data_IF_464794602968
#
_entry.id   IF_464794602968
#
_cell.length_a   1.000
_cell.length_b   1.000
_cell.length_c   1.000
_cell.angle_alpha   90.00
_cell.angle_beta   90.00
_cell.angle_gamma   90.00
#
_symmetry.space_group_name_H-M   'P 1'
#
loop_
_entity.id
_entity.type
_entity.pdbx_description
1 polymer ?
#
# COMPACT_ATOMS: atom_id res chain seq x y z
N UNK A 1 0.47 -1.70 -15.27
CA UNK A 1 -0.94 -1.54 -14.30
C UNK A 1 -1.10 -0.33 -14.02
N UNK A 2 -0.57 0.77 -13.26
CA UNK A 2 -1.06 1.89 -12.71
C UNK A 2 -0.81 3.04 -14.18
N UNK A 3 0.35 2.88 -14.61
CA UNK A 3 0.33 3.75 -16.29
C UNK A 3 -0.83 3.28 -17.06
N UNK A 4 -0.95 2.17 -17.22
CA UNK A 4 -2.42 1.88 -18.16
C UNK A 4 -3.27 2.60 -17.80
N UNK A 5 -3.60 2.72 -16.26
CA UNK A 5 -5.41 3.17 -15.98
C UNK A 5 -4.71 4.66 -16.28
N UNK A 6 -4.13 5.20 -15.84
CA UNK A 6 -3.78 6.69 -16.38
C UNK A 6 -4.24 7.01 -17.58
N UNK A 7 -3.30 6.17 -18.63
CA UNK A 7 -3.30 6.73 -19.86
C UNK A 7 -4.48 6.62 -20.36
N UNK A 8 -5.57 5.47 -20.24
CA UNK A 8 -6.89 5.09 -20.62
C UNK A 8 -7.44 5.82 -20.34
N UNK A 9 -7.15 7.31 -19.23
CA UNK A 9 -8.31 8.09 -18.66
C UNK A 9 -7.87 9.43 -19.86
N UNK A 10 -7.09 9.68 -21.00
CA UNK A 10 -6.04 10.73 -21.55
C UNK A 10 -4.77 11.54 -20.34
N UNK A 11 -4.46 10.57 -19.79
CA UNK A 11 -3.30 11.46 -19.09
C UNK A 11 -2.10 10.65 -19.39
N UNK A 12 -1.13 11.29 -19.73
CA UNK A 12 0.14 10.23 -20.13
C UNK A 12 1.42 10.79 -19.22
N UNK A 13 2.59 9.90 -19.30
CA UNK A 13 3.55 10.29 -18.15
C UNK A 13 4.77 11.23 -18.47
N UNK A 14 4.67 12.22 -17.93
CA UNK A 14 5.83 13.30 -18.41
C UNK A 14 7.03 12.58 -17.82
N UNK A 15 8.02 13.26 -18.71
CA UNK A 15 9.39 12.64 -18.09
C UNK A 15 9.80 13.95 -17.55
N UNK A 16 9.61 15.42 -17.80
CA UNK A 16 9.77 16.49 -16.93
C UNK A 16 8.81 16.73 -16.10
N UNK A 17 8.73 17.19 -15.16
CA UNK A 17 7.72 17.27 -13.90
C UNK A 17 7.37 19.30 -14.66
N UNK A 18 7.90 19.62 -15.25
CA UNK A 18 7.54 21.24 -15.65
C UNK A 18 6.34 21.07 -16.30
N UNK A 19 6.28 20.00 -17.53
CA UNK A 19 5.29 19.63 -18.02
C UNK A 19 4.11 19.48 -18.23
N UNK A 20 4.20 19.05 -16.48
CA UNK A 20 3.03 18.27 -16.15
C UNK A 20 1.91 19.02 -15.81
N UNK A 21 0.93 18.50 -15.80
CA UNK A 21 -0.25 19.55 -15.87
C UNK A 21 -0.94 19.39 -14.49
N UNK A 22 -0.52 17.75 -13.78
CA UNK A 22 -0.77 17.81 -11.77
C UNK A 22 0.37 16.65 -11.90
N UNK A 23 0.47 16.53 -10.62
CA UNK A 23 1.50 15.30 -9.93
C UNK A 23 0.48 14.72 -8.59
N UNK A 24 0.31 13.01 -9.07
CA UNK A 24 -0.36 12.43 -8.63
C UNK A 24 0.79 11.66 -7.27
N UNK A 25 0.92 11.71 -5.74
CA UNK A 25 1.27 11.04 -5.15
C UNK A 25 0.48 9.69 -4.34
N UNK A 26 1.55 8.80 -4.35
CA UNK A 26 0.99 7.73 -3.73
C UNK A 26 1.65 7.31 -2.16
N UNK A 27 1.12 7.29 -1.28
CA UNK A 27 1.61 7.22 -0.13
C UNK A 27 1.68 5.95 0.54
N UNK A 28 2.05 4.75 0.58
CA UNK A 28 1.66 3.38 0.81
C UNK A 28 2.54 3.41 3.08
N UNK A 29 1.53 3.95 3.63
CA UNK A 29 1.30 3.71 5.27
C UNK A 29 1.07 2.81 5.85
N UNK A 30 2.09 1.76 6.32
CA UNK A 30 1.88 0.38 7.11
C UNK A 30 1.81 1.15 8.50
N UNK A 31 1.06 0.17 9.36
CA UNK A 31 0.14 0.61 10.59
C UNK A 31 -0.15 -0.78 11.13
N UNK A 32 -0.76 -1.15 11.97
CA UNK A 32 -1.65 -1.80 13.53
C UNK A 32 -2.59 -1.54 14.02
N UNK A 33 -3.65 -2.26 13.54
CA UNK A 33 -5.54 -2.07 14.23
C UNK A 33 -5.79 -3.21 14.78
N UNK A 34 -6.13 -2.50 16.20
CA UNK A 34 -6.32 -3.22 17.19
C UNK A 34 -7.37 -3.95 16.63
N UNK A 35 -6.99 -5.59 17.13
CA UNK A 35 -8.35 -6.20 16.93
C UNK A 35 -8.50 -7.52 17.88
N UNK A 36 -9.45 -7.79 18.39
CA UNK A 36 -9.78 -8.42 19.62
C UNK A 36 -9.77 -9.71 19.68
N UNK A 37 -9.88 -10.59 18.46
CA UNK A 37 -10.28 -11.47 17.74
C UNK A 37 -9.33 -12.67 17.87
N UNK A 38 -7.98 -11.56 17.32
CA UNK A 38 -6.82 -12.30 17.07
C UNK A 38 -6.25 -12.54 18.13
N UNK A 39 -6.44 -12.55 19.59
CA UNK A 39 -6.18 -12.42 20.59
C UNK A 39 -5.44 -13.76 21.18
N UNK A 40 -5.77 -14.86 20.58
CA UNK A 40 -5.39 -16.34 20.48
C UNK A 40 -4.20 -17.09 19.71
N UNK A 41 -3.22 -15.81 19.21
CA UNK A 41 -1.99 -16.34 18.27
C UNK A 41 -1.17 -15.39 18.54
N UNK A 42 -0.52 -14.79 19.71
CA UNK A 42 0.63 -13.87 19.70
C UNK A 42 2.16 -14.02 18.56
N UNK A 43 2.66 -14.81 18.51
CA UNK A 43 3.44 -15.27 17.66
C UNK A 43 3.45 -15.12 16.00
N UNK A 44 2.03 -15.64 15.55
CA UNK A 44 1.57 -15.59 14.34
C UNK A 44 1.14 -14.56 13.97
N UNK A 45 0.58 -13.75 14.95
CA UNK A 45 -0.21 -12.44 14.47
C UNK A 45 1.49 -11.01 13.64
N UNK A 46 2.76 -10.82 15.14
CA UNK A 46 3.50 -10.72 14.40
C UNK A 46 4.43 -10.72 13.17
N UNK A 47 4.53 -12.69 13.01
CA UNK A 47 4.93 -12.77 11.64
C UNK A 47 4.01 -12.57 10.33
N UNK A 48 2.77 -12.57 10.66
CA UNK A 48 2.14 -12.11 9.54
C UNK A 48 2.17 -10.66 9.39
N UNK A 49 1.77 -9.97 10.22
CA UNK A 49 2.81 -8.58 9.98
C UNK A 49 3.26 -7.85 9.52
N UNK A 50 4.57 -8.69 10.05
CA UNK A 50 5.85 -8.36 9.49
C UNK A 50 5.96 -8.90 7.72
N UNK A 51 5.52 -10.04 7.66
CA UNK A 51 5.63 -10.95 6.43
C UNK A 51 4.87 -9.83 5.40
N UNK A 52 3.88 -9.29 5.79
CA UNK A 52 2.85 -7.87 4.35
C UNK A 52 4.15 -6.63 5.03
N UNK A 53 4.53 -6.24 6.08
CA UNK A 53 5.46 -5.15 6.02
C UNK A 53 6.51 -5.19 4.97
N UNK A 54 7.31 -6.71 5.11
CA UNK A 54 8.61 -6.81 4.17
C UNK A 54 7.91 -7.19 2.79
N UNK A 55 6.97 -7.39 2.59
CA UNK A 55 6.51 -7.83 1.10
C UNK A 55 6.17 -6.89 0.64
N UNK A 56 5.64 -5.63 1.17
CA UNK A 56 5.59 -4.20 0.90
C UNK A 56 6.82 -3.96 0.40
N UNK A 57 7.88 -3.41 1.46
CA UNK A 57 9.17 -2.85 1.51
C UNK A 57 10.23 -3.90 -0.12
N UNK A 58 10.44 -5.07 0.46
CA UNK A 58 11.06 -5.89 -0.48
C UNK A 58 10.30 -6.04 -2.10
N UNK A 59 8.97 -5.92 -2.04
CA UNK A 59 8.00 -5.45 -3.36
C UNK A 59 8.50 -3.98 -4.04
N UNK A 60 9.37 -3.11 -3.53
CA UNK A 60 9.21 -1.43 -4.04
C UNK A 60 10.94 -1.50 -4.49
N UNK A 61 11.89 -3.23 -3.93
CA UNK A 61 13.01 -3.32 -4.30
C UNK A 61 13.28 -3.96 -5.37
N UNK A 62 12.00 -4.73 -5.93
CA UNK A 62 11.83 -5.89 -7.00
C UNK A 62 11.67 -7.32 -6.53
N UNK A 63 11.94 -7.58 -5.25
CA UNK A 63 11.75 -9.00 -5.05
C UNK A 63 10.54 -9.14 -3.69
N UNK A 64 9.27 -9.13 -3.35
CA UNK A 64 8.47 -9.08 -2.47
C UNK A 64 8.55 -10.61 -1.27
N UNK A 65 9.11 -11.50 -1.83
CA UNK A 65 9.69 -13.10 -1.09
C UNK A 65 10.57 -12.79 -0.38
N UNK A 66 11.50 -12.38 -0.61
CA UNK A 66 12.62 -12.48 0.53
C UNK A 66 12.44 -10.95 1.36
N UNK A 67 11.48 -10.18 1.18
CA UNK A 67 11.28 -9.25 1.97
C UNK A 67 9.83 -9.34 2.99
N UNK A 68 9.46 -10.47 2.71
CA UNK A 68 7.95 -11.07 3.12
C UNK A 68 8.71 -11.83 4.23
N UNK A 69 9.45 -12.81 3.92
CA UNK A 69 10.50 -13.55 4.94
C UNK A 69 10.93 -13.06 6.23
N UNK A 70 11.71 -11.73 5.34
CA UNK A 70 12.98 -10.82 6.54
C UNK A 70 11.76 -10.09 7.57
N UNK A 71 10.33 -9.77 6.97
CA UNK A 71 9.29 -9.09 7.45
C UNK A 71 9.01 -10.27 8.45
N UNK A 72 8.75 -11.67 8.28
CA UNK A 72 7.94 -12.35 9.01
C UNK A 72 8.69 -12.74 9.84
N UNK A 73 10.15 -12.67 9.80
CA UNK A 73 11.58 -12.87 10.88
C UNK A 73 11.29 -12.09 11.82
N UNK A 74 11.39 -10.88 11.75
CA UNK A 74 11.61 -9.99 12.49
C UNK A 74 10.25 -9.36 12.99
N UNK A 75 8.97 -9.84 12.20
CA UNK A 75 7.77 -9.27 13.07
C UNK A 75 7.48 -10.62 13.77
N UNK A 76 7.60 -11.81 14.17
CA UNK A 76 7.78 -12.93 14.45
C UNK A 76 8.27 -12.74 15.87
N UNK A 77 9.41 -12.64 16.10
CA UNK A 77 10.11 -12.25 16.96
C UNK A 77 9.86 -10.54 17.94
N UNK A 78 9.11 -9.67 17.28
CA UNK A 78 8.35 -8.97 17.78
C UNK A 78 7.27 -9.51 17.98
N UNK A 79 6.31 -9.92 17.49
CA UNK A 79 4.80 -10.51 17.93
C UNK A 79 4.55 -10.84 19.25
N UNK A 80 5.80 -11.78 19.57
CA UNK A 80 5.91 -12.61 21.25
C UNK A 80 6.07 -11.20 22.15
N UNK A 81 5.93 -10.21 21.72
CA UNK A 81 5.56 -8.75 22.70
C UNK A 81 4.36 -7.79 22.14
N UNK A 82 3.67 -7.99 21.57
CA UNK A 82 2.47 -7.50 20.88
C UNK A 82 1.89 -7.98 20.88
N UNK A 83 -0.02 -6.91 21.75
CA UNK A 83 -0.65 -6.96 21.14
C UNK A 83 -1.24 -7.43 20.22
N UNK A 84 -2.68 -8.44 20.47
CA UNK A 84 -3.00 -8.90 19.03
C UNK A 84 -3.89 -7.38 18.18
N UNK A 85 -3.00 -7.15 17.09
CA UNK A 85 -3.33 -6.47 16.06
C UNK A 85 -3.80 -7.08 14.62
N UNK A 86 -3.95 -6.74 13.86
CA UNK A 86 -4.19 -6.28 12.42
C UNK A 86 -2.95 -6.23 11.64
N UNK A 87 -2.56 -5.92 10.98
CA UNK A 87 -1.19 -5.25 9.62
C UNK A 87 -2.25 -4.37 8.63
N UNK A 88 -2.51 -3.47 8.94
CA UNK A 88 -3.27 -2.64 7.59
C UNK A 88 -2.37 -1.74 6.87
N UNK A 89 -2.57 -1.60 5.71
CA UNK A 89 -1.75 -0.61 4.85
C UNK A 89 -2.92 0.45 4.61
N UNK A 90 -2.33 1.67 4.94
CA UNK A 90 -3.31 2.64 4.36
C UNK A 90 -2.50 3.39 3.48
N UNK A 91 -3.43 3.54 1.97
CA UNK A 91 -3.04 3.92 0.65
C UNK A 91 -3.24 5.51 0.95
N UNK A 92 -2.57 6.25 0.62
CA UNK A 92 -2.70 7.75 0.79
C UNK A 92 -2.82 8.26 -0.87
N UNK A 93 -3.56 8.77 -1.48
CA UNK A 93 -3.65 9.02 -2.84
C UNK A 93 -3.64 11.07 -2.83
N UNK A 94 -2.74 11.59 -3.29
CA UNK A 94 -2.67 12.89 -3.05
C UNK A 94 -2.91 13.29 -4.71
N UNK A 95 -3.49 14.15 -4.97
CA UNK A 95 -3.42 14.91 -6.70
C UNK A 95 -3.93 16.66 -6.19
N UNK A 96 -2.61 17.06 -7.43
CA UNK A 96 -2.14 18.29 -6.99
C UNK A 96 -2.37 18.83 -8.50
N UNK A 97 -3.21 19.64 -9.06
CA UNK A 97 -3.48 20.07 -10.16
C UNK A 97 -2.90 21.97 -10.29
N UNK A 98 -1.76 21.85 -11.54
CA UNK A 98 -1.05 22.91 -11.51
C UNK A 98 -1.56 23.90 -12.53
N UNK A 99 -3.12 23.35 -12.86
CA UNK A 99 -4.33 24.68 -13.51
C UNK A 99 -5.13 24.68 -12.52
N UNK A 100 -5.07 26.24 -12.08
CA UNK A 100 -6.17 26.15 -11.15
C UNK A 100 -6.34 25.87 -9.59
N UNK A 101 -4.99 25.59 -9.36
CA UNK A 101 -4.44 24.84 -8.01
C UNK A 101 -5.91 24.30 -6.73
N UNK A 102 -6.30 22.91 -7.58
CA UNK A 102 -7.14 21.86 -7.41
C UNK A 102 -5.87 20.93 -6.50
N UNK A 103 -6.49 20.43 -4.69
CA UNK A 103 -5.55 19.62 -4.49
C UNK A 103 -7.13 18.89 -3.92
N UNK A 104 -7.00 17.72 -3.86
CA UNK A 104 -7.80 16.64 -3.21
C UNK A 104 -7.48 15.29 -3.04
N UNK A 105 -7.76 14.68 -2.03
CA UNK A 105 -6.73 13.36 -1.55
C UNK A 105 -7.77 12.29 -1.64
N UNK A 106 -7.52 11.35 -1.57
CA UNK A 106 -8.06 10.00 -0.95
C UNK A 106 -7.08 9.25 -0.02
N UNK A 107 -7.78 8.51 0.96
CA UNK A 107 -7.56 7.37 1.49
C UNK A 107 -8.22 6.01 2.12
N UNK A 108 -7.57 5.06 1.82
CA UNK A 108 -8.11 3.71 1.63
C UNK A 108 -7.34 3.33 2.70
N UNK A 109 -7.90 2.59 3.78
CA UNK A 109 -7.33 1.35 4.35
C UNK A 109 -7.22 0.05 4.16
N UNK A 110 -6.11 -1.24 3.93
CA UNK A 110 -6.37 -1.76 3.66
C UNK A 110 -6.16 -3.02 4.60
N UNK A 111 -6.64 -3.88 5.13
CA UNK A 111 -6.57 -5.06 6.35
C UNK A 111 -5.32 -6.24 5.62
N UNK A 112 -4.17 -6.49 6.06
CA UNK A 112 -3.77 -7.59 4.83
C UNK A 112 -3.06 -8.57 5.82
N UNK A 113 -3.50 -8.69 6.88
CA UNK A 113 -3.52 -9.79 7.78
C UNK A 113 -3.64 -11.60 7.50
N UNK A 114 -4.84 -11.17 6.64
CA UNK A 114 -5.63 -12.54 5.58
C UNK A 114 -4.93 -12.40 4.37
N UNK A 115 -4.62 -11.78 3.83
CA UNK A 115 -3.74 -11.78 2.54
C UNK A 115 -2.11 -12.46 2.84
N UNK A 116 -2.13 -13.39 1.82
CA UNK A 116 -0.56 -14.29 1.69
C UNK A 116 0.12 -13.19 0.93
N UNK A 117 1.68 -13.29 1.66
CA UNK A 117 2.64 -11.90 1.55
C UNK A 117 2.51 -11.98 0.27
N UNK A 118 2.95 -12.59 -0.76
CA UNK A 118 3.36 -12.61 -2.03
C UNK A 118 1.88 -12.01 -3.58
N UNK A 119 0.83 -11.74 -2.22
CA UNK A 119 -0.33 -11.00 -2.86
C UNK A 119 -0.25 -9.91 -2.64
N UNK A 120 0.41 -9.13 -1.43
CA UNK A 120 0.51 -8.10 -0.84
C UNK A 120 0.18 -7.34 -1.81
N UNK A 121 1.02 -6.85 -2.73
CA UNK A 121 1.67 -6.68 -3.85
C UNK A 121 0.45 -6.10 -4.92
N UNK A 122 -0.25 -7.30 -4.94
CA UNK A 122 -0.96 -6.99 -5.89
C UNK A 122 -1.94 -6.62 -6.15
N UNK A 123 -2.81 -7.00 -4.66
CA UNK A 123 -4.13 -6.27 -3.84
C UNK A 123 -3.76 -5.31 -3.64
N UNK A 124 -2.78 -4.42 -3.29
CA UNK A 124 -2.40 -3.08 -3.23
C UNK A 124 -2.30 -2.12 -4.39
N UNK A 125 -1.94 -2.85 -5.64
CA UNK A 125 -1.80 -2.42 -6.98
C UNK A 125 -3.61 -1.98 -7.66
N UNK A 126 -4.44 -3.40 -7.07
CA UNK A 126 -5.67 -3.46 -7.58
C UNK A 126 -6.48 -2.01 -6.52
N UNK A 127 -5.71 -1.87 -5.46
CA UNK A 127 -6.91 -0.65 -4.67
C UNK A 127 -6.14 0.70 -5.15
N UNK A 128 -4.89 1.30 -5.41
CA UNK A 128 -4.46 2.03 -5.94
C UNK A 128 -4.79 2.55 -7.42
N UNK A 129 -5.23 1.32 -7.78
CA UNK A 129 -5.41 1.44 -9.73
C UNK A 129 -7.16 1.54 -9.43
N UNK A 130 -8.35 1.17 -8.76
CA UNK A 130 -9.31 1.83 -8.05
C UNK A 130 -9.43 2.79 -8.23
N UNK A 131 -8.66 3.39 -7.17
CA UNK A 131 -8.31 5.19 -6.42
C UNK A 131 -8.47 5.50 -7.88
N UNK A 132 -7.12 5.53 -8.32
CA UNK A 132 -6.78 5.96 -9.71
C UNK A 132 -8.24 6.22 -10.49
N UNK A 133 -8.88 5.12 -10.61
CA UNK A 133 -10.27 4.85 -11.56
C UNK A 133 -11.38 5.73 -11.63
N UNK A 134 -11.16 6.11 -10.03
CA UNK A 134 -12.48 7.28 -9.14
C UNK A 134 -12.26 8.42 -9.59
N UNK A 135 -10.56 9.27 -10.02
CA UNK A 135 -10.57 10.20 -10.44
C UNK A 135 -11.35 10.60 -11.71
N UNK A 136 -11.16 11.88 -11.86
CA UNK A 136 -12.21 12.53 -12.86
C UNK A 136 -11.82 12.08 -14.52
N UNK A 137 -12.34 11.66 -14.98
CA UNK A 137 -11.41 11.58 -17.06
C UNK A 137 -11.08 13.35 -17.13
N UNK A 138 -10.02 13.07 -18.08
CA UNK A 138 -10.26 14.60 -18.95
C UNK A 138 -10.23 14.87 -19.83
#
# INVERSE_FOLDING_TARGET
>A
MVRDVLYTKGYDEVRRQRDADFTVNVLLVPGIRDNPDVRAGQALGGALIGAAMGAIIGGTVGDPGPGAAIGAASGGALGLVAPASDAVVRIELTFVSFDGIQIGRGAKTVTVSGIPPYQVVQVIDNEVSGMLQALPPR
#
